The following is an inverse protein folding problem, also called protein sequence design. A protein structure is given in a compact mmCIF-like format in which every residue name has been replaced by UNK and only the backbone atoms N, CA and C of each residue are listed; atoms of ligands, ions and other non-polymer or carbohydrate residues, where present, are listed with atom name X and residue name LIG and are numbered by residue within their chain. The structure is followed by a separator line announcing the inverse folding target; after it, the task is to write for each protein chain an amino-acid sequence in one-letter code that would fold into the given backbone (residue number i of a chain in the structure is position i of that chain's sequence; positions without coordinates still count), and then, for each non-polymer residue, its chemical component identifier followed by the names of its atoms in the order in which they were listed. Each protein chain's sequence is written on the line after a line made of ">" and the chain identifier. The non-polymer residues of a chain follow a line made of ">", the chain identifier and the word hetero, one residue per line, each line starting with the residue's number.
data_IF_182758880647
#
_entry.id   IF_182758880647
#
_cell.length_a   1.000
_cell.length_b   1.000
_cell.length_c   1.000
_cell.angle_alpha   90.00
_cell.angle_beta   90.00
_cell.angle_gamma   90.00
#
_symmetry.space_group_name_H-M   'P 1'
#
loop_
_entity.id
_entity.type
_entity.pdbx_description
1 polymer ?
#
# COMPACT_ATOMS: atom_id res chain seq x y z
N UNK A 1 -9.69 33.63 -10.34
CA UNK A 1 -10.84 33.59 -9.00
C UNK A 1 -9.97 32.67 -8.34
N UNK A 2 -9.55 32.32 -7.29
CA UNK A 2 -9.02 31.22 -6.26
C UNK A 2 -10.22 30.18 -6.38
N UNK A 3 -10.35 29.19 -6.89
CA UNK A 3 -11.24 28.24 -6.83
C UNK A 3 -10.49 27.34 -5.43
N UNK A 4 -11.10 27.04 -4.30
CA UNK A 4 -10.47 26.79 -2.85
C UNK A 4 -10.77 25.44 -3.41
N UNK A 5 -11.33 24.49 -4.42
CA UNK A 5 -11.54 23.07 -5.17
C UNK A 5 -11.86 23.35 -6.36
N UNK A 6 -11.26 22.33 -6.35
CA UNK A 6 -10.84 21.58 -8.11
C UNK A 6 -11.46 20.44 -8.27
N UNK A 7 -12.37 20.15 -9.86
CA UNK A 7 -12.42 19.08 -9.96
C UNK A 7 -11.84 18.64 -11.71
N UNK A 8 -11.56 17.37 -11.66
CA UNK A 8 -10.49 16.86 -12.87
C UNK A 8 -11.05 15.58 -13.09
N UNK A 9 -10.79 15.07 -13.98
CA UNK A 9 -11.09 13.53 -14.10
C UNK A 9 -10.14 12.39 -13.33
N UNK A 10 -9.14 12.65 -12.86
CA UNK A 10 -8.03 12.31 -11.89
C UNK A 10 -8.95 11.78 -10.78
N UNK A 11 -9.10 13.13 -9.93
CA UNK A 11 -9.97 13.38 -8.66
C UNK A 11 -11.51 12.64 -8.67
N UNK A 12 -12.06 12.81 -10.19
CA UNK A 12 -13.67 11.98 -10.13
C UNK A 12 -13.39 10.36 -10.41
N UNK A 13 -12.17 9.84 -11.21
CA UNK A 13 -11.87 8.34 -10.44
C UNK A 13 -11.42 8.16 -8.90
N UNK A 14 -10.82 9.10 -8.51
CA UNK A 14 -10.40 8.99 -6.77
C UNK A 14 -11.45 8.98 -6.19
N UNK A 15 -12.63 9.68 -6.41
CA UNK A 15 -13.77 9.77 -5.96
C UNK A 15 -14.78 8.79 -5.95
N UNK A 16 -15.13 8.66 -7.10
CA UNK A 16 -15.88 7.17 -7.71
C UNK A 16 -15.13 6.08 -6.49
N UNK A 17 -13.97 5.72 -6.37
CA UNK A 17 -13.24 5.15 -5.47
C UNK A 17 -13.44 5.13 -4.20
N UNK A 18 -13.41 6.22 -3.80
CA UNK A 18 -13.92 6.44 -2.18
C UNK A 18 -14.93 6.24 -2.16
N UNK A 19 -16.30 6.35 -2.82
CA UNK A 19 -17.73 5.86 -2.76
C UNK A 19 -17.85 4.90 -2.82
N UNK A 20 -17.39 4.01 -3.38
CA UNK A 20 -17.67 2.25 -3.90
C UNK A 20 -17.15 1.89 -2.20
N UNK A 21 -15.68 1.95 -1.68
CA UNK A 21 -15.07 1.36 -0.72
C UNK A 21 -15.87 2.32 0.33
N UNK A 22 -16.76 3.21 0.64
CA UNK A 22 -17.39 4.27 1.54
C UNK A 22 -18.76 3.30 1.54
N UNK A 23 -18.94 3.20 0.66
CA UNK A 23 -20.63 2.25 0.75
C UNK A 23 -20.50 1.16 1.30
N UNK A 24 -19.50 -0.03 0.75
CA UNK A 24 -18.82 -1.35 1.14
C UNK A 24 -18.61 -1.54 2.31
N UNK A 25 -17.88 -0.57 3.17
CA UNK A 25 -17.25 -0.52 4.37
C UNK A 25 -18.46 0.01 5.30
N UNK A 26 -19.27 0.69 4.72
CA UNK A 26 -20.19 1.36 5.66
C UNK A 26 -21.54 0.31 5.49
N UNK A 27 -21.70 -0.25 4.68
CA UNK A 27 -23.01 -1.72 4.80
C UNK A 27 -22.13 -2.92 5.92
N UNK A 28 -20.77 -3.33 4.90
CA UNK A 28 -20.49 -4.06 6.66
C UNK A 28 -20.06 -3.92 7.83
N UNK A 29 -19.69 -2.24 8.47
CA UNK A 29 -19.38 -2.37 9.53
C UNK A 29 -21.02 -2.29 10.22
N UNK A 30 -22.20 -1.73 9.74
CA UNK A 30 -23.77 -1.43 10.31
C UNK A 30 -24.32 -3.33 10.40
N UNK A 31 -23.74 -4.05 9.39
CA UNK A 31 -23.70 -5.15 10.38
C UNK A 31 -23.12 -5.98 11.06
N UNK A 32 -22.05 -5.66 10.65
CA UNK A 32 -21.09 -6.38 11.32
C UNK A 32 -20.69 -6.08 13.34
N UNK A 33 -20.62 -5.01 13.39
CA UNK A 33 -21.16 -4.14 14.73
C UNK A 33 -22.81 -4.27 15.60
N UNK A 34 -23.83 -4.89 14.51
CA UNK A 34 -24.90 -4.75 15.22
C UNK A 34 -25.04 -4.94 16.92
N UNK A 35 -24.43 -5.91 17.44
CA UNK A 35 -24.69 -6.14 18.47
C UNK A 35 -23.78 -5.39 19.54
N UNK A 36 -22.87 -4.43 19.06
CA UNK A 36 -21.90 -3.45 19.81
C UNK A 36 -22.19 -2.56 20.17
N UNK A 37 -22.22 -1.53 21.94
CA UNK A 37 -23.16 -0.95 22.08
C UNK A 37 -22.27 0.43 21.50
N UNK A 38 -21.10 0.78 21.34
CA UNK A 38 -20.39 1.94 20.69
C UNK A 38 -20.54 2.27 19.53
N UNK A 39 -21.27 1.05 18.15
CA UNK A 39 -21.85 1.26 17.02
C UNK A 39 -22.21 2.45 16.43
N UNK A 40 -22.69 3.39 17.09
CA UNK A 40 -22.72 4.98 16.67
C UNK A 40 -21.74 5.88 16.81
N UNK A 41 -20.93 5.67 18.09
CA UNK A 41 -19.23 6.42 17.75
C UNK A 41 -18.50 5.72 16.56
N UNK A 42 -18.77 4.96 16.40
CA UNK A 42 -17.64 4.01 14.97
C UNK A 42 -17.95 4.70 14.15
N UNK A 43 -19.74 4.38 13.65
CA UNK A 43 -20.21 5.12 12.73
C UNK A 43 -19.85 6.82 12.32
N UNK A 44 -20.21 7.53 13.36
CA UNK A 44 -19.67 8.90 13.08
C UNK A 44 -18.21 8.94 12.33
N UNK A 45 -17.41 8.32 13.43
CA UNK A 45 -15.72 8.14 13.04
C UNK A 45 -15.51 8.00 11.77
N UNK A 46 -16.13 7.04 10.86
CA UNK A 46 -15.93 6.87 10.02
C UNK A 46 -17.04 7.71 8.57
N UNK A 47 -17.93 8.02 9.42
CA UNK A 47 -18.49 9.22 8.67
C UNK A 47 -17.60 10.39 8.19
N UNK A 48 -17.14 10.89 9.23
CA UNK A 48 -15.92 12.30 9.64
C UNK A 48 -14.96 11.72 8.84
N UNK A 49 -14.17 10.62 8.60
CA UNK A 49 -13.08 9.90 8.32
C UNK A 49 -13.05 10.23 6.39
N UNK A 50 -14.70 9.66 6.10
CA UNK A 50 -14.74 9.46 4.21
C UNK A 50 -14.79 11.00 4.32
N UNK A 51 -15.33 11.67 4.87
CA UNK A 51 -16.12 13.35 4.38
C UNK A 51 -14.61 13.89 4.34
N UNK A 52 -13.70 13.77 5.45
CA UNK A 52 -12.12 14.48 5.62
C UNK A 52 -11.26 13.79 4.51
N UNK A 53 -11.66 12.89 3.48
CA UNK A 53 -10.70 11.75 2.88
C UNK A 53 -11.05 12.89 1.32
N UNK A 54 -12.48 13.22 1.14
CA UNK A 54 -13.51 13.36 0.05
C UNK A 54 -12.92 15.22 0.40
N UNK A 55 -12.83 15.60 1.41
CA UNK A 55 -12.70 17.28 1.70
C UNK A 55 -11.03 17.61 1.17
N UNK A 56 -10.01 16.57 1.48
CA UNK A 56 -8.73 16.87 1.30
C UNK A 56 -8.50 16.61 -0.59
N UNK A 57 -9.17 15.86 -1.23
CA UNK A 57 -8.89 15.00 -2.31
C UNK A 57 -9.58 16.62 -3.46
N UNK A 58 -10.51 17.27 -2.93
CA UNK A 58 -11.49 18.17 -3.74
C UNK A 58 -10.27 19.75 -3.36
N UNK A 59 -9.44 19.61 -2.63
CA UNK A 59 -9.07 20.67 -2.19
C UNK A 59 -8.00 21.19 -3.23
N UNK A 60 -8.51 22.55 -3.80
CA UNK A 60 -7.35 22.75 -4.57
C UNK A 60 -6.41 23.90 -3.96
N UNK A 61 -6.16 24.02 -2.86
CA UNK A 61 -5.86 24.86 -1.95
C UNK A 61 -4.89 24.46 -0.79
N UNK A 62 -3.50 24.77 -0.84
CA UNK A 62 -2.85 24.14 0.07
C UNK A 62 -3.17 23.86 1.80
N UNK A 63 -3.27 25.24 1.70
CA UNK A 63 -3.76 25.08 3.58
C UNK A 63 -5.11 23.71 3.51
N UNK A 64 -6.01 24.08 2.72
CA UNK A 64 -7.48 23.30 3.24
C UNK A 64 -6.91 21.81 2.75
N UNK A 65 -6.11 21.68 1.74
CA UNK A 65 -5.56 20.10 1.68
C UNK A 65 -4.92 19.95 3.11
N UNK A 66 -4.03 20.53 3.42
CA UNK A 66 -3.39 20.39 5.11
C UNK A 66 -4.11 20.17 6.47
N UNK A 67 -5.56 20.86 6.05
CA UNK A 67 -6.56 20.76 6.87
C UNK A 67 -7.06 19.79 7.22
N UNK A 68 -7.49 18.83 5.96
CA UNK A 68 -8.15 17.96 5.67
C UNK A 68 -7.53 16.50 6.08
N UNK A 69 -5.81 16.60 5.44
CA UNK A 69 -5.05 15.51 6.21
C UNK A 69 -4.86 15.68 7.35
N UNK A 70 -4.76 16.95 8.25
CA UNK A 70 -5.02 16.63 9.74
C UNK A 70 -6.31 15.63 10.18
N UNK A 71 -7.49 16.28 9.20
CA UNK A 71 -9.02 15.81 10.37
C UNK A 71 -9.31 14.63 10.00
N UNK A 72 -8.13 13.75 8.58
CA UNK A 72 -8.48 12.39 7.94
C UNK A 72 -7.30 12.00 9.44
N UNK A 73 -6.25 12.21 9.90
CA UNK A 73 -5.42 11.89 10.77
C UNK A 73 -6.38 11.64 12.81
N UNK A 74 -6.72 12.78 12.75
CA UNK A 74 -7.39 12.83 14.23
C UNK A 74 -8.48 11.74 14.03
N UNK A 75 -9.55 11.98 12.85
CA UNK A 75 -10.78 11.13 12.48
C UNK A 75 -10.31 9.53 12.47
N UNK A 76 -9.03 9.59 12.04
CA UNK A 76 -9.00 7.37 12.23
C UNK A 76 -8.37 7.24 13.69
N UNK A 77 -7.69 8.27 14.60
CA UNK A 77 -7.50 7.82 15.71
C UNK A 77 -9.03 7.18 16.95
N UNK A 78 -9.65 8.28 16.39
CA UNK A 78 -11.30 7.38 16.80
C UNK A 78 -11.53 5.91 16.60
N UNK A 79 -11.04 5.37 15.16
CA UNK A 79 -11.63 4.12 14.54
C UNK A 79 -10.51 3.08 15.12
N UNK A 80 -9.34 3.47 15.49
CA UNK A 80 -8.56 2.91 15.99
C UNK A 80 -8.41 2.07 17.27
N UNK A 81 -8.85 3.52 18.20
CA UNK A 81 -9.53 2.86 19.91
C UNK A 81 -10.52 3.15 19.92
N UNK A 82 -11.23 1.73 19.23
CA UNK A 82 -12.66 1.41 18.98
C UNK A 82 -12.88 0.37 20.60
N UNK A 83 -11.85 0.11 20.58
CA UNK A 83 -11.10 -0.40 22.46
C UNK A 83 -10.30 0.02 22.77
N UNK A 84 -10.60 0.73 23.51
CA UNK A 84 -9.41 1.85 23.70
C UNK A 84 -8.45 1.02 25.34
N UNK A 85 -9.68 0.11 25.90
CA UNK A 85 -8.88 -0.58 26.90
C UNK A 85 -7.96 -1.49 26.80
N UNK A 86 -7.80 -1.80 25.25
CA UNK A 86 -6.73 -3.13 24.96
C UNK A 86 -5.18 -2.22 24.37
N UNK A 87 -3.96 -2.55 25.35
CA UNK A 87 -2.91 -2.05 25.32
C UNK A 87 -2.14 -1.91 23.87
N UNK A 88 -2.28 -3.04 23.26
CA UNK A 88 -1.77 -3.33 22.09
C UNK A 88 -3.19 -2.21 20.90
N UNK A 89 -4.19 -2.20 21.24
CA UNK A 89 -4.57 -0.81 20.10
C UNK A 89 -4.34 0.50 20.57
N UNK A 90 -3.68 0.99 21.90
CA UNK A 90 -3.66 2.32 22.35
C UNK A 90 -1.89 1.98 21.95
N UNK A 91 -1.25 1.16 21.85
CA UNK A 91 0.18 1.28 21.30
C UNK A 91 0.22 1.86 19.73
N UNK A 92 -0.23 0.96 18.75
CA UNK A 92 -0.93 0.96 17.65
C UNK A 92 -1.00 2.18 17.25
N UNK A 93 -2.55 3.08 18.13
CA UNK A 93 -2.60 3.90 17.86
C UNK A 93 -1.81 5.88 18.42
N UNK A 94 -1.12 5.08 19.11
CA UNK A 94 0.20 6.41 19.79
C UNK A 94 1.28 6.22 18.70
N UNK A 95 1.52 5.15 18.12
CA UNK A 95 2.28 4.85 16.99
C UNK A 95 1.90 5.55 15.59
N UNK A 96 1.06 5.65 15.57
CA UNK A 96 -0.19 5.97 14.28
C UNK A 96 0.10 7.57 14.34
N UNK A 97 -0.19 7.90 15.46
CA UNK A 97 -0.32 9.70 16.13
C UNK A 97 0.83 10.12 16.02
N UNK A 98 2.13 9.38 16.37
CA UNK A 98 3.48 10.45 16.39
C UNK A 98 3.42 10.39 15.18
N UNK A 99 3.69 9.04 14.09
CA UNK A 99 4.02 9.21 12.45
C UNK A 99 2.94 10.17 12.34
N UNK A 100 2.34 10.34 12.19
CA UNK A 100 1.51 11.43 11.68
C UNK A 100 1.15 12.46 12.11
N UNK A 101 1.76 13.39 13.13
CA UNK A 101 1.87 14.42 13.65
C UNK A 101 3.57 14.93 12.69
N UNK A 102 4.13 14.04 12.79
CA UNK A 102 5.77 14.31 12.52
C UNK A 102 5.22 14.20 10.66
N UNK A 103 4.29 13.91 10.15
CA UNK A 103 4.00 13.75 8.68
C UNK A 103 3.76 15.32 8.21
N UNK A 104 2.53 15.69 9.11
CA UNK A 104 1.82 16.69 9.16
C UNK A 104 2.69 17.97 9.00
N UNK A 105 3.66 17.80 10.05
CA UNK A 105 4.74 19.38 10.09
C UNK A 105 5.89 19.63 8.66
N UNK A 106 6.30 18.08 8.40
CA UNK A 106 6.97 18.31 7.15
C UNK A 106 5.98 18.44 6.07
N UNK A 107 4.64 18.06 5.76
CA UNK A 107 3.76 18.33 4.61
C UNK A 107 3.47 19.88 4.98
N UNK A 108 3.54 20.49 6.16
CA UNK A 108 3.28 21.69 6.38
C UNK A 108 4.78 22.48 6.13
N UNK A 109 6.29 22.12 6.25
CA UNK A 109 6.78 22.55 5.67
C UNK A 109 7.09 22.74 4.36
N UNK A 110 6.99 21.60 3.86
CA UNK A 110 6.28 21.39 1.89
C UNK A 110 5.68 22.55 1.45
N UNK A 111 4.72 22.88 1.98
CA UNK A 111 3.57 23.66 1.64
C UNK A 111 4.27 25.40 1.94
N UNK A 112 4.94 25.74 2.76
CA UNK A 112 5.48 26.76 3.14
C UNK A 112 6.55 27.18 2.42
N UNK A 113 7.20 25.91 1.83
CA UNK A 113 8.08 26.38 0.73
C UNK A 113 8.21 26.88 -0.33
N UNK A 114 7.03 26.06 -1.15
CA UNK A 114 6.59 26.13 -2.02
C UNK A 114 5.64 27.47 -2.23
N UNK A 115 4.73 27.58 -1.46
CA UNK A 115 4.38 29.00 -1.24
C UNK A 115 5.28 29.89 -1.20
N UNK A 116 6.49 30.18 -0.33
CA UNK A 116 7.27 30.86 0.10
C UNK A 116 8.59 31.36 -1.90
N UNK A 117 8.32 29.82 -2.26
CA UNK A 117 8.98 30.29 -4.03
C UNK A 117 8.19 31.09 -4.81
N UNK A 118 6.88 30.92 -5.15
CA UNK A 118 6.38 30.75 -5.88
C UNK A 118 4.83 32.11 -5.55
N UNK A 119 4.71 32.48 -4.51
CA UNK A 119 3.45 33.49 -4.09
C UNK A 119 1.93 33.23 -3.53
N UNK A 120 1.87 31.57 -4.42
CA UNK A 120 0.63 31.30 -4.48
C UNK A 120 0.61 29.86 -3.56
N UNK A 121 -0.71 29.84 -3.17
CA UNK A 121 -1.26 28.38 -2.29
C UNK A 121 -2.08 27.87 -3.04
N UNK A 122 -2.40 28.23 -4.38
CA UNK A 122 -3.31 27.31 -5.71
C UNK A 122 -2.24 26.09 -6.05
N UNK A 123 -2.93 24.68 -5.76
CA UNK A 123 -2.17 23.88 -5.92
C UNK A 123 -2.18 23.64 -7.89
N UNK A 124 -3.21 23.83 -8.76
CA UNK A 124 -2.98 23.93 -10.08
C UNK A 124 -1.84 25.03 -10.49
N UNK A 125 -2.24 26.12 -10.07
CA UNK A 125 -1.20 27.33 -10.43
C UNK A 125 0.40 27.07 -9.94
N UNK A 126 0.21 26.13 -8.72
CA UNK A 126 1.50 25.97 -8.31
C UNK A 126 2.32 24.77 -9.35
N UNK A 127 1.48 24.00 -9.66
CA UNK A 127 1.84 22.87 -10.78
C UNK A 127 2.00 23.05 -12.37
N UNK A 128 1.32 24.37 -12.52
CA UNK A 128 1.50 25.12 -13.72
C UNK A 128 3.05 25.86 -13.63
N UNK A 129 3.09 26.13 -12.53
CA UNK A 129 4.39 27.17 -12.34
C UNK A 129 5.81 26.25 -12.36
N UNK A 130 5.36 24.85 -11.54
CA UNK A 130 6.19 23.87 -11.53
C UNK A 130 7.01 23.41 -13.07
N UNK A 131 6.10 23.36 -13.47
CA UNK A 131 6.18 22.99 -15.06
C UNK A 131 6.79 23.85 -15.88
N UNK A 132 7.19 25.13 -15.85
CA UNK A 132 7.88 25.90 -16.21
C UNK A 132 9.34 26.58 -15.61
N UNK A 133 9.32 25.92 -14.46
CA UNK A 133 10.36 26.20 -13.46
C UNK A 133 11.61 26.14 -14.51
N UNK A 134 12.41 26.38 -14.01
CA UNK A 134 13.82 26.43 -14.81
C UNK A 134 14.57 25.11 -13.53
N UNK A 135 15.36 24.58 -13.54
CA UNK A 135 16.38 23.77 -12.51
C UNK A 135 17.42 24.59 -12.02
N UNK A 136 16.98 24.21 -10.27
CA UNK A 136 18.11 24.47 -9.48
C UNK A 136 17.53 25.74 -8.80
N UNK A 137 16.71 25.46 -7.91
CA UNK A 137 15.76 26.17 -7.20
C UNK A 137 16.05 24.91 -6.08
N UNK A 138 17.31 25.28 -4.54
CA UNK A 138 17.21 24.63 -3.50
C UNK A 138 16.22 24.22 -2.63
N UNK A 139 14.99 25.45 -2.88
CA UNK A 139 14.25 25.63 -2.32
C UNK A 139 13.24 24.81 -2.78
N UNK A 140 12.96 24.24 -3.71
CA UNK A 140 11.94 23.53 -4.61
C UNK A 140 12.63 21.40 -4.38
N UNK A 141 13.93 21.61 -4.41
CA UNK A 141 14.59 20.24 -4.01
C UNK A 141 14.60 20.22 -2.25
N UNK A 142 14.60 20.67 -1.59
CA UNK A 142 14.02 20.69 0.07
C UNK A 142 12.52 20.30 -0.27
N UNK A 143 12.05 21.20 -0.58
CA UNK A 143 10.47 21.23 -0.48
C UNK A 143 9.95 19.38 -1.35
N UNK A 144 10.32 18.99 -2.42
CA UNK A 144 10.54 17.57 -3.04
C UNK A 144 10.50 16.83 -2.33
N UNK A 145 11.84 16.87 -1.75
CA UNK A 145 12.38 15.65 0.07
C UNK A 145 11.35 15.85 0.73
N UNK A 146 11.13 17.01 1.01
CA UNK A 146 9.79 16.52 2.25
C UNK A 146 8.83 16.25 1.85
N UNK A 147 8.45 16.39 0.61
CA UNK A 147 7.03 15.86 0.21
C UNK A 147 7.49 14.25 -0.04
N UNK A 148 8.54 13.99 -0.26
CA UNK A 148 8.73 12.53 -0.29
C UNK A 148 8.71 11.40 0.84
N UNK A 149 9.37 12.04 1.95
CA UNK A 149 9.01 11.78 3.55
C UNK A 149 7.58 11.55 3.69
N UNK A 150 7.05 12.62 3.75
CA UNK A 150 6.03 12.38 4.13
C UNK A 150 4.90 11.32 3.52
N UNK A 151 4.88 11.12 2.13
CA UNK A 151 4.47 9.84 1.47
C UNK A 151 4.75 8.77 1.89
N UNK A 152 5.85 8.52 2.13
CA UNK A 152 6.95 7.16 2.99
C UNK A 152 6.29 7.07 4.06
N UNK A 153 6.22 7.86 4.67
CA UNK A 153 5.66 8.00 6.22
C UNK A 153 3.94 7.31 6.00
N UNK A 154 3.29 8.17 5.23
CA UNK A 154 1.93 7.88 5.33
C UNK A 154 1.48 6.73 4.13
N UNK A 155 2.38 6.21 3.62
CA UNK A 155 2.12 4.79 3.09
C UNK A 155 3.27 3.64 3.88
N UNK A 156 3.38 3.66 5.13
CA UNK A 156 3.62 2.88 6.33
C UNK A 156 5.05 2.52 5.67
N UNK A 157 6.07 3.20 4.92
CA UNK A 157 7.52 2.39 4.81
C UNK A 157 8.20 1.92 5.67
N UNK A 158 9.23 1.55 5.35
CA UNK A 158 10.24 1.06 6.11
C UNK A 158 11.41 2.11 7.10
N UNK A 159 11.70 2.11 8.23
CA UNK A 159 11.27 1.60 8.79
C UNK A 159 9.93 1.85 10.15
N UNK A 160 9.42 3.05 9.94
CA UNK A 160 8.01 3.28 10.35
C UNK A 160 6.95 2.97 10.26
N UNK A 161 6.94 1.48 9.32
CA UNK A 161 5.92 0.71 9.00
C UNK A 161 5.07 0.01 10.07
N UNK A 162 5.44 0.13 11.38
CA UNK A 162 4.77 -0.52 12.89
C UNK A 162 3.55 0.18 12.93
N UNK A 163 3.28 1.34 12.81
CA UNK A 163 2.17 1.69 12.97
C UNK A 163 1.18 1.35 12.12
N UNK A 164 1.20 0.29 10.81
CA UNK A 164 0.09 -0.15 10.34
C UNK A 164 0.09 -1.65 10.52
N UNK A 165 1.42 -2.07 10.74
CA UNK A 165 1.08 -3.68 10.99
C UNK A 165 0.57 -4.23 12.27
N UNK A 166 0.40 -3.30 13.37
CA UNK A 166 -0.24 -3.58 14.60
C UNK A 166 -1.29 -3.20 14.53
N UNK A 167 -1.71 -2.74 14.04
CA UNK A 167 -3.67 -2.19 13.73
C UNK A 167 -4.09 -3.68 13.85
N UNK A 168 -3.87 -4.72 14.15
CA UNK A 168 -4.85 -5.94 14.00
C UNK A 168 -5.44 -5.76 15.32
N UNK A 169 -6.00 -5.01 16.13
CA UNK A 169 -6.78 -5.03 17.21
C UNK A 169 -7.81 -4.44 16.85
N UNK A 170 -7.76 -3.56 15.91
CA UNK A 170 -9.15 -2.84 15.59
C UNK A 170 -10.20 -3.53 14.52
N UNK A 171 -11.21 -2.99 14.44
CA UNK A 171 -12.40 -3.80 13.94
C UNK A 171 -12.25 -4.10 12.51
N UNK A 172 -12.27 -5.14 11.96
CA UNK A 172 -11.96 -5.48 10.88
C UNK A 172 -12.40 -4.59 9.66
N UNK A 173 -13.64 -3.66 9.73
CA UNK A 173 -13.74 -2.74 8.78
C UNK A 173 -13.06 -1.56 8.89
N UNK A 174 -12.35 -1.04 9.87
CA UNK A 174 -11.00 -0.23 10.06
C UNK A 174 -9.99 -0.94 9.70
N UNK A 175 -9.53 -1.89 9.50
CA UNK A 175 -8.27 -2.38 8.70
C UNK A 175 -8.88 -2.69 7.52
N UNK A 176 -9.69 -2.67 6.30
CA UNK A 176 -10.04 -2.71 5.20
C UNK A 176 -9.85 -1.35 4.67
N UNK A 177 -10.50 -0.12 5.85
CA UNK A 177 -10.11 1.41 5.69
C UNK A 177 -8.65 2.03 5.52
N UNK A 178 -8.43 1.20 5.94
CA UNK A 178 -7.00 1.84 6.56
C UNK A 178 -6.11 1.26 4.78
N UNK A 179 -5.64 -0.57 4.96
CA UNK A 179 -5.16 -0.93 4.23
C UNK A 179 -5.27 -1.03 2.90
N UNK A 180 -6.75 -0.51 2.31
CA UNK A 180 -7.32 -0.18 1.12
C UNK A 180 -7.54 1.04 0.74
N UNK A 181 -7.88 2.44 1.80
CA UNK A 181 -8.59 3.48 1.20
C UNK A 181 -7.14 4.39 1.94
N UNK A 182 -7.07 4.36 2.97
CA UNK A 182 -6.38 5.48 3.72
C UNK A 182 -5.04 5.78 3.33
N UNK A 183 -4.14 4.41 3.28
CA UNK A 183 -2.77 4.27 3.02
C UNK A 183 -2.41 4.89 1.71
N UNK A 184 -3.27 4.70 0.59
CA UNK A 184 -2.64 5.22 -0.61
C UNK A 184 -2.99 7.09 -0.74
N UNK A 185 -3.24 7.87 0.41
CA UNK A 185 -2.79 8.94 0.48
C UNK A 185 -1.55 9.42 0.00
N UNK A 186 -0.12 8.45 0.49
CA UNK A 186 0.37 8.77 0.58
C UNK A 186 1.64 8.86 -1.60
N UNK A 187 0.81 7.83 -1.96
CA UNK A 187 0.61 7.48 -3.42
C UNK A 187 0.35 8.87 -4.47
N UNK A 188 -1.15 9.51 -3.62
CA UNK A 188 -2.19 10.61 -4.26
C UNK A 188 -1.73 11.45 -4.12
N UNK A 189 -0.88 12.37 -3.15
CA UNK A 189 -0.23 13.47 -2.73
C UNK A 189 1.31 13.37 -3.92
N UNK A 190 2.02 12.08 -3.97
CA UNK A 190 2.98 12.81 -5.55
C UNK A 190 2.61 12.58 -7.03
N UNK A 191 1.43 11.96 -6.70
CA UNK A 191 0.49 11.99 -7.93
C UNK A 191 -0.24 13.80 -8.48
N UNK A 192 -0.48 13.93 -7.18
CA UNK A 192 -1.02 15.62 -7.24
C UNK A 192 -0.20 16.48 -7.40
N UNK A 193 1.33 16.55 -7.42
CA UNK A 193 2.45 16.92 -6.96
C UNK A 193 3.29 16.46 -7.74
N UNK A 194 3.31 15.18 -9.02
CA UNK A 194 4.13 14.95 -10.12
C UNK A 194 5.23 15.88 -10.58
N UNK A 195 4.70 17.19 -10.75
CA UNK A 195 5.85 18.59 -11.58
C UNK A 195 7.09 18.55 -10.25
N UNK A 196 6.38 18.14 -9.28
CA UNK A 196 7.45 18.90 -7.95
C UNK A 196 8.38 17.39 -7.43
N UNK A 197 8.05 16.81 -7.73
CA UNK A 197 8.89 15.67 -8.37
C UNK A 197 9.42 14.94 -8.75
N UNK A 198 9.19 15.24 -9.98
CA UNK A 198 9.89 15.41 -11.35
C UNK A 198 11.03 16.79 -11.29
N UNK A 199 11.10 17.68 -10.34
CA UNK A 199 11.70 18.74 -10.54
C UNK A 199 13.00 17.85 -9.73
N UNK A 200 12.55 17.35 -8.71
CA UNK A 200 14.52 17.18 -7.98
C UNK A 200 14.57 15.47 -7.78
N UNK A 201 15.72 15.38 -9.12
CA UNK A 201 16.14 14.27 -8.93
C UNK A 201 16.73 13.41 -7.88
N UNK A 202 17.16 14.29 -7.04
CA UNK A 202 17.55 13.49 -5.34
C UNK A 202 16.48 12.57 -4.98
N UNK A 203 15.26 13.93 -4.62
CA UNK A 203 13.80 13.27 -4.20
C UNK A 203 13.53 12.24 -4.74
N UNK A 204 13.49 11.89 -5.85
CA UNK A 204 12.88 10.77 -7.10
C UNK A 204 13.86 9.29 -6.67
N UNK A 205 15.37 9.46 -6.47
CA UNK A 205 16.17 8.88 -6.49
C UNK A 205 15.79 8.27 -4.79
N UNK A 206 15.88 8.66 -3.69
CA UNK A 206 15.28 9.07 -2.71
C UNK A 206 14.41 7.78 -2.37
N UNK A 207 13.53 8.70 -3.21
CA UNK A 207 12.00 7.55 -2.79
C UNK A 207 11.87 6.25 -3.84
N UNK A 208 12.71 6.03 -4.80
CA UNK A 208 13.59 4.77 -5.19
C UNK A 208 13.87 4.30 -4.54
N UNK A 209 15.05 4.15 -4.01
CA UNK A 209 15.70 3.35 -3.26
C UNK A 209 14.79 2.89 -1.95
N UNK A 210 14.17 4.26 -1.09
CA UNK A 210 13.71 3.26 -0.23
C UNK A 210 12.10 2.59 -0.36
N UNK A 211 11.74 2.96 -1.22
CA UNK A 211 10.59 2.35 -1.34
C UNK A 211 10.77 0.69 -2.11
N UNK A 212 11.80 1.02 -2.92
CA UNK A 212 12.43 -0.76 -3.23
C UNK A 212 12.61 -1.49 -2.25
N UNK A 213 13.38 -0.79 -0.82
CA UNK A 213 14.24 -1.99 -0.14
C UNK A 213 12.92 -2.28 0.74
N UNK A 214 11.70 -1.34 0.68
CA UNK A 214 10.48 -1.62 1.88
C UNK A 214 9.81 -2.95 0.80
N UNK A 215 9.62 -2.48 -0.73
CA UNK A 215 8.75 -3.40 -1.04
C UNK A 215 9.71 -4.83 -1.07
N UNK A 216 10.78 -4.77 -1.15
CA UNK A 216 11.62 -6.30 -1.34
C UNK A 216 11.29 -7.14 0.19
N UNK A 217 11.86 -6.42 1.44
CA UNK A 217 11.86 -6.68 2.47
C UNK A 217 10.31 -6.90 3.27
N UNK A 218 9.01 -5.91 2.77
CA UNK A 218 8.05 -6.02 3.05
C UNK A 218 7.21 -7.83 2.54
N UNK A 219 7.76 -7.75 0.91
CA UNK A 219 7.35 -8.88 0.76
C UNK A 219 7.89 -10.55 1.07
N UNK A 220 8.98 -10.39 1.32
CA UNK A 220 9.73 -11.35 1.78
C UNK A 220 9.05 -12.01 3.32
N UNK A 221 8.76 -10.83 4.10
CA UNK A 221 8.55 -10.64 5.27
C UNK A 221 6.85 -11.70 4.98
N UNK A 222 6.52 -11.03 4.51
CA UNK A 222 4.74 -11.56 4.06
C UNK A 222 4.90 -13.64 4.12
N UNK A 223 5.33 -13.15 3.23
CA UNK A 223 6.09 -14.68 2.82
C UNK A 223 6.00 -15.96 3.73
N UNK A 224 6.73 -15.15 5.08
CA UNK A 224 7.24 -16.25 6.30
C UNK A 224 5.93 -16.42 6.89
N UNK A 225 5.13 -15.25 7.17
CA UNK A 225 3.99 -14.71 8.49
C UNK A 225 3.03 -15.47 7.96
N UNK A 226 2.41 -16.60 9.51
CA UNK A 226 1.67 -17.25 9.50
C UNK A 226 0.06 -17.08 9.75
N UNK A 227 -0.23 -15.90 10.69
CA UNK A 227 -1.30 -15.21 11.12
C UNK A 227 -1.44 -14.41 9.52
N UNK A 228 -3.10 -14.74 9.10
CA UNK A 228 -3.29 -14.13 7.69
C UNK A 228 -3.68 -12.37 7.85
N UNK A 229 -4.40 -11.94 8.64
CA UNK A 229 -4.12 -10.44 9.11
C UNK A 229 -3.23 -9.92 8.85
N UNK A 230 -2.00 -10.38 9.73
CA UNK A 230 -0.65 -9.81 9.95
C UNK A 230 0.04 -10.04 8.44
N UNK A 231 -0.01 -11.27 7.79
CA UNK A 231 0.50 -11.39 5.89
C UNK A 231 -0.17 -10.50 5.53
N UNK A 232 -1.67 -10.01 5.34
CA UNK A 232 -2.26 -9.20 4.47
C UNK A 232 -1.82 -7.80 5.57
N UNK A 233 -1.24 -7.34 6.35
CA UNK A 233 -1.07 -6.16 6.52
C UNK A 233 0.89 -5.46 6.24
N UNK A 234 1.19 -6.56 6.23
CA UNK A 234 3.05 -6.72 5.51
C UNK A 234 2.64 -6.78 3.69
N UNK A 235 1.54 -7.05 3.33
CA UNK A 235 1.81 -7.39 1.88
C UNK A 235 0.88 -5.95 1.15
N UNK A 236 0.25 -4.74 2.35
CA UNK A 236 -0.14 -3.58 1.72
C UNK A 236 1.22 -2.93 2.19
N UNK A 237 2.57 -3.02 3.24
CA UNK A 237 3.42 -2.29 3.18
C UNK A 237 4.16 -2.41 1.66
N UNK A 238 4.54 -3.94 1.61
CA UNK A 238 4.95 -4.13 -0.01
C UNK A 238 4.53 -3.56 -0.98
N UNK A 239 3.35 -3.80 -1.30
CA UNK A 239 2.43 -3.33 -2.37
C UNK A 239 2.23 -1.46 -2.56
N UNK A 240 2.08 -0.53 -1.23
CA UNK A 240 2.50 0.60 -1.41
C UNK A 240 3.85 0.81 -1.45
N UNK A 241 4.93 -0.15 -1.28
CA UNK A 241 6.43 0.17 -1.65
C UNK A 241 6.36 0.21 -3.04
N UNK A 242 6.06 -0.86 -3.79
CA UNK A 242 5.92 -1.28 -5.14
C UNK A 242 4.89 0.13 -6.49
N UNK A 243 4.10 0.83 -5.71
CA UNK A 243 3.49 1.94 -5.86
C UNK A 243 4.40 3.34 -6.03
N UNK A 244 5.13 3.38 -4.33
CA UNK A 244 5.82 4.10 -4.63
C UNK A 244 7.06 4.37 -5.64
N UNK A 245 7.79 2.86 -5.84
CA UNK A 245 8.55 2.42 -7.16
C UNK A 245 8.12 3.33 -8.51
N UNK A 246 6.93 2.68 -8.95
CA UNK A 246 6.43 2.70 -9.69
C UNK A 246 6.37 4.82 -9.97
N UNK A 247 5.98 5.31 -8.70
CA UNK A 247 5.74 6.77 -9.20
C UNK A 247 7.06 7.45 -9.39
N UNK A 248 8.24 6.62 -8.52
CA UNK A 248 9.44 7.09 -8.51
C UNK A 248 10.04 6.71 -9.98
N UNK A 249 9.91 5.80 -11.12
CA UNK A 249 10.17 6.04 -11.96
C UNK A 249 9.47 6.15 -13.33
N UNK A 250 8.30 6.94 -12.82
CA UNK A 250 7.81 7.90 -13.26
C UNK A 250 6.44 7.52 -14.05
N UNK A 251 5.86 5.88 -13.86
CA UNK A 251 4.96 4.91 -14.47
C UNK A 251 3.35 5.66 -13.59
N UNK A 252 3.30 6.96 -13.78
CA UNK A 252 2.38 7.18 -13.61
C UNK A 252 0.88 6.80 -13.61
N UNK A 253 0.53 6.68 -14.65
CA UNK A 253 -0.12 5.94 -15.23
C UNK A 253 -0.95 4.22 -14.52
N UNK A 254 0.81 3.76 -14.32
CA UNK A 254 0.64 2.44 -13.46
C UNK A 254 0.42 2.29 -12.00
N UNK A 255 0.97 3.49 -11.17
CA UNK A 255 0.90 4.00 -10.26
C UNK A 255 -0.66 3.68 -9.72
N UNK A 256 -1.45 4.78 -10.43
CA UNK A 256 -2.72 4.92 -10.47
C UNK A 256 -3.65 3.79 -10.43
N UNK A 257 -3.39 3.12 -11.70
CA UNK A 257 -4.11 1.70 -11.99
C UNK A 257 -3.81 0.90 -10.55
N UNK A 258 -2.42 0.57 -10.04
CA UNK A 258 -2.06 -0.34 -9.10
C UNK A 258 -3.08 0.04 -7.86
N UNK A 259 -3.04 1.22 -7.80
CA UNK A 259 -3.77 2.31 -6.54
C UNK A 259 -5.24 1.86 -6.33
N UNK A 260 -5.80 1.83 -7.64
CA UNK A 260 -7.39 1.42 -7.57
C UNK A 260 -7.53 -0.37 -7.48
N UNK A 261 -6.56 -0.69 -8.39
CA UNK A 261 -6.69 -3.07 -8.26
C UNK A 261 -6.30 -2.95 -6.86
N UNK A 262 -5.93 -2.44 -5.84
CA UNK A 262 -5.07 -2.29 -4.53
C UNK A 262 -6.64 -2.06 -3.36
N UNK A 263 -6.51 -1.25 -4.28
CA UNK A 263 -7.72 -0.63 -3.19
C UNK A 263 -9.00 -2.05 -3.01
N UNK A 264 -9.17 -2.11 -4.29
CA UNK A 264 -10.49 -3.13 -4.42
C UNK A 264 -10.28 -4.36 -3.67
N UNK A 265 -9.16 -4.76 -4.07
CA UNK A 265 -8.26 -6.23 -3.47
C UNK A 265 -8.09 -6.43 -2.18
N UNK A 266 -7.46 -5.05 -1.86
CA UNK A 266 -7.64 -4.89 -0.14
C UNK A 266 -8.58 -4.69 0.62
N UNK A 267 -9.69 -4.60 0.01
CA UNK A 267 -11.25 -4.16 0.60
C UNK A 267 -11.73 -5.64 0.71
N UNK A 268 -11.36 -6.12 -0.15
CA UNK A 268 -12.01 -8.03 -0.25
C UNK A 268 -11.33 -8.57 0.43
N UNK A 269 -9.96 -8.58 0.31
CA UNK A 269 -9.19 -9.26 1.14
C UNK A 269 -9.30 -9.30 2.77
N UNK A 270 -9.71 -7.99 3.10
CA UNK A 270 -10.16 -8.00 4.89
C UNK A 270 -11.34 -8.55 5.05
N UNK A 271 -12.29 -7.58 4.43
CA UNK A 271 -13.58 -7.89 4.68
C UNK A 271 -13.71 -9.88 4.89
N UNK A 272 -12.92 -10.20 3.92
CA UNK A 272 -13.23 -12.05 3.71
C UNK A 272 -12.36 -12.23 4.63
N UNK A 273 -11.74 -11.78 5.42
CA UNK A 273 -10.70 -12.32 6.02
C UNK A 273 -10.98 -13.41 7.07
N UNK A 274 -12.07 -13.33 7.46
CA UNK A 274 -12.96 -14.46 8.57
C UNK A 274 -13.30 -15.71 8.24
N UNK A 275 -13.11 -15.61 6.74
CA UNK A 275 -13.38 -17.04 5.89
C UNK A 275 -12.24 -17.83 5.81
N UNK A 276 -10.93 -17.13 5.83
CA UNK A 276 -9.86 -17.80 5.81
C UNK A 276 -9.20 -19.36 6.42
N UNK A 277 -9.87 -19.94 7.68
CA UNK A 277 -10.18 -21.29 8.11
C UNK A 277 -10.25 -22.02 6.76
N UNK A 278 -11.67 -21.77 6.47
CA UNK A 278 -12.36 -22.93 4.92
C UNK A 278 -11.58 -22.28 4.38
N UNK A 279 -11.03 -21.67 3.67
CA UNK A 279 -9.90 -21.69 2.77
C UNK A 279 -8.74 -22.36 2.82
N UNK A 280 -8.20 -22.22 3.93
CA UNK A 280 -7.09 -23.43 4.58
C UNK A 280 -7.40 -24.97 4.27
N UNK A 281 -8.39 -25.60 4.93
CA UNK A 281 -9.21 -26.41 5.07
C UNK A 281 -9.05 -26.87 3.35
N UNK A 282 -9.72 -26.34 2.91
CA UNK A 282 -10.23 -26.47 1.10
C UNK A 282 -8.78 -26.98 0.57
N UNK A 283 -7.64 -26.12 0.92
CA UNK A 283 -6.48 -26.32 0.28
C UNK A 283 -5.59 -27.35 0.83
N UNK A 284 -6.13 -28.05 2.08
CA UNK A 284 -5.43 -29.31 2.76
C UNK A 284 -6.27 -30.75 1.68
N UNK A 285 -7.37 -29.88 1.96
CA UNK A 285 -8.12 -31.34 0.63
C UNK A 285 -7.62 -31.59 -0.25
N UNK A 286 -6.97 -30.31 -1.66
CA UNK A 286 -6.79 -30.57 -2.69
C UNK A 286 -5.23 -31.11 -2.79
N UNK A 287 -4.53 -31.52 -1.86
CA UNK A 287 -3.53 -31.92 -1.73
C UNK A 287 -2.34 -31.59 -2.83
N UNK A 288 -2.07 -30.30 -2.72
CA UNK A 288 -0.89 -29.84 -3.68
C UNK A 288 0.71 -30.30 -3.38
N UNK A 289 0.62 -30.47 -4.39
CA UNK A 289 2.25 -31.15 -5.07
C UNK A 289 3.21 -29.53 -4.86
N UNK A 290 4.22 -29.54 -4.67
CA UNK A 290 5.35 -28.41 -5.10
C UNK A 290 5.48 -29.00 -6.34
N UNK A 291 5.67 -27.79 -7.27
CA UNK A 291 6.37 -27.58 -8.24
C UNK A 291 7.61 -27.95 -8.68
N UNK A 292 8.32 -28.46 -9.47
CA UNK A 292 9.88 -28.98 -10.05
C UNK A 292 10.04 -27.59 -10.78
N UNK A 293 11.24 -27.51 -10.38
CA UNK A 293 12.02 -26.55 -11.34
C UNK A 293 11.81 -25.78 -12.89
N UNK A 294 11.87 -27.34 -13.54
CA UNK A 294 11.21 -26.96 -14.91
C UNK A 294 9.77 -26.56 -15.41
N UNK A 295 8.99 -27.22 -14.34
CA UNK A 295 7.65 -26.45 -14.53
C UNK A 295 7.69 -25.20 -14.08
N UNK A 296 8.75 -24.07 -13.51
CA UNK A 296 8.93 -22.78 -13.39
C UNK A 296 9.29 -22.72 -14.50
N UNK A 297 10.31 -22.74 -15.52
CA UNK A 297 11.05 -22.89 -16.55
C UNK A 297 9.97 -22.34 -17.61
N UNK A 298 9.02 -23.54 -17.82
CA UNK A 298 8.30 -23.69 -18.81
C UNK A 298 6.98 -22.25 -18.53
N UNK A 299 6.45 -22.47 -17.70
CA UNK A 299 5.84 -21.20 -16.99
C UNK A 299 6.87 -19.70 -17.46
N UNK A 300 8.03 -19.83 -17.13
CA UNK A 300 8.66 -18.58 -17.81
C UNK A 300 8.12 -18.34 -18.88
N UNK A 301 8.92 -19.17 -20.02
CA UNK A 301 9.15 -19.19 -21.40
C UNK A 301 7.65 -18.93 -22.19
N UNK A 302 6.26 -19.55 -21.32
CA UNK A 302 5.26 -19.19 -21.53
C UNK A 302 4.89 -17.61 -21.50
N UNK A 303 5.01 -17.26 -20.00
CA UNK A 303 4.63 -15.67 -19.49
C UNK A 303 5.64 -15.05 -20.41
N UNK A 304 6.83 -15.06 -20.82
CA UNK A 304 7.49 -14.29 -22.04
C UNK A 304 7.10 -13.79 -23.13
N UNK A 305 6.01 -15.34 -23.77
CA UNK A 305 5.94 -15.23 -24.94
C UNK A 305 4.50 -14.32 -24.71
N UNK A 306 3.95 -14.26 -23.86
CA UNK A 306 2.10 -13.75 -23.61
C UNK A 306 2.47 -12.56 -23.53
N UNK A 307 3.36 -12.16 -22.68
CA UNK A 307 3.94 -10.45 -22.35
C UNK A 307 4.32 -9.89 -23.51
N UNK A 308 5.28 -11.06 -24.46
CA UNK A 308 5.84 -9.98 -25.52
C UNK A 308 5.06 -9.87 -26.63
N UNK A 309 4.06 -10.57 -27.18
CA UNK A 309 2.76 -10.65 -27.59
C UNK A 309 2.08 -9.62 -27.43
N UNK A 310 1.78 -9.39 -26.36
CA UNK A 310 0.58 -8.36 -25.43
C UNK A 310 1.97 -6.73 -25.93
N UNK A 311 3.15 -6.48 -25.22
CA UNK A 311 3.47 -5.67 -25.82
C UNK A 311 3.48 -5.48 -27.37
N UNK A 312 3.67 -5.96 -27.94
CA UNK A 312 3.57 -5.75 -29.66
C UNK A 312 2.29 -5.42 -29.84
N UNK A 313 1.28 -5.69 -29.20
CA UNK A 313 -0.03 -5.02 -29.69
C UNK A 313 -0.27 -3.77 -29.05
N UNK A 314 -0.21 -3.53 -27.72
CA UNK A 314 -0.13 -2.18 -26.80
C UNK A 314 0.72 -1.32 -26.06
N UNK A 315 1.80 -1.79 -26.17
CA UNK A 315 3.36 -1.08 -25.66
C UNK A 315 3.31 -1.29 -24.33
N UNK A 316 4.79 -2.00 -23.59
CA UNK A 316 4.90 -1.30 -22.78
C UNK A 316 5.68 -0.20 -22.14
N UNK A 317 5.53 0.19 -20.63
CA UNK A 317 6.23 1.22 -20.25
C UNK A 317 7.47 1.52 -19.73
N UNK A 318 8.13 0.32 -19.26
CA UNK A 318 9.38 0.22 -19.01
C UNK A 318 9.50 -1.74 -19.02
N UNK A 319 10.80 -1.54 -18.76
CA UNK A 319 11.28 -3.10 -18.33
C UNK A 319 10.63 -3.34 -17.07
N UNK A 320 11.22 -2.87 -16.11
CA UNK A 320 10.47 -2.96 -14.36
C UNK A 320 9.17 -3.64 -14.89
N UNK A 321 8.41 -3.16 -15.49
CA UNK A 321 6.82 -3.44 -15.66
C UNK A 321 6.63 -4.69 -16.17
N UNK A 322 7.40 -5.24 -17.74
CA UNK A 322 7.88 -6.29 -17.89
C UNK A 322 7.84 -7.31 -17.39
N UNK A 323 8.86 -7.31 -16.59
CA UNK A 323 9.70 -8.41 -15.54
C UNK A 323 8.59 -8.43 -14.60
N UNK A 324 7.61 -7.28 -13.79
CA UNK A 324 7.02 -7.90 -12.59
C UNK A 324 5.59 -8.67 -13.54
N UNK A 325 5.28 -8.31 -15.02
CA UNK A 325 3.63 -8.80 -15.73
C UNK A 325 4.61 -10.58 -16.05
N UNK A 326 5.70 -10.66 -15.94
CA UNK A 326 6.12 -11.81 -16.56
C UNK A 326 6.53 -12.89 -15.47
N UNK A 327 6.73 -12.22 -14.49
CA UNK A 327 7.13 -12.90 -12.90
C UNK A 327 5.51 -13.20 -12.26
N UNK A 328 4.67 -12.18 -12.55
CA UNK A 328 3.26 -12.34 -12.22
C UNK A 328 2.74 -13.86 -12.96
N UNK A 329 2.48 -13.55 -14.18
CA UNK A 329 2.03 -14.87 -15.29
C UNK A 329 2.66 -16.20 -14.80
N UNK A 330 4.30 -15.77 -14.77
CA UNK A 330 4.74 -17.47 -14.19
C UNK A 330 4.19 -17.82 -12.67
N UNK A 331 4.01 -17.32 -12.13
CA UNK A 331 3.21 -17.80 -10.80
C UNK A 331 1.64 -18.05 -10.95
N UNK A 332 1.16 -17.63 -12.04
CA UNK A 332 -0.18 -17.96 -12.50
C UNK A 332 -0.37 -19.25 -13.07
N UNK A 333 1.01 -19.35 -14.01
CA UNK A 333 0.90 -20.71 -15.06
C UNK A 333 1.00 -21.81 -14.02
N UNK A 334 2.51 -22.17 -13.17
CA UNK A 334 3.32 -22.77 -12.71
C UNK A 334 2.22 -23.92 -11.68
N UNK A 335 1.52 -23.50 -11.09
CA UNK A 335 0.33 -25.01 -10.82
C UNK A 335 -0.23 -25.72 -11.97
N UNK A 336 -0.65 -24.98 -12.98
CA UNK A 336 -1.44 -25.67 -14.34
C UNK A 336 -0.21 -26.94 -14.62
N UNK A 337 0.56 -26.39 -14.92
CA UNK A 337 1.87 -27.51 -15.32
C UNK A 337 2.47 -28.38 -14.19
N UNK A 338 1.96 -28.32 -12.99
CA UNK A 338 2.90 -29.23 -11.98
C UNK A 338 2.05 -30.32 -12.04
N UNK A 339 0.72 -30.55 -11.96
CA UNK A 339 0.58 -31.96 -12.19
C UNK A 339 -0.22 -32.28 -13.69
N UNK A 340 0.46 -33.76 -13.43
CA UNK A 340 0.36 -34.21 -14.68
C UNK A 340 -0.32 -35.03 -14.89
N UNK A 341 -1.76 -34.95 -15.56
CA UNK A 341 -3.35 -35.94 -15.21
C UNK A 341 -3.73 -35.55 -17.26
N UNK A 342 -4.56 -36.31 -17.34
CA UNK A 342 -5.26 -36.43 -18.58
C UNK A 342 -5.98 -34.83 -18.65
N UNK A 343 -6.03 -34.27 -17.78
CA UNK A 343 -7.03 -32.68 -17.73
C UNK A 343 -5.58 -31.57 -17.69
N UNK A 344 -4.76 -31.86 -17.66
CA UNK A 344 -3.31 -30.71 -18.08
C UNK A 344 -3.52 -29.78 -19.37
N UNK A 345 -3.77 -30.49 -20.45
CA UNK A 345 -4.00 -29.67 -21.24
C UNK A 345 -5.35 -28.55 -21.37
N UNK A 346 -6.08 -28.81 -20.86
CA UNK A 346 -7.36 -28.67 -20.79
C UNK A 346 -6.95 -26.95 -19.60
N UNK A 347 -6.21 -27.25 -18.26
CA UNK A 347 -5.90 -26.76 -17.50
C UNK A 347 -4.82 -25.25 -17.66
N UNK A 348 -4.13 -25.71 -18.68
CA UNK A 348 -3.28 -24.83 -18.91
C UNK A 348 -3.94 -23.71 -20.24
N UNK A 349 -4.58 -24.34 -20.84
CA UNK A 349 -5.99 -23.50 -22.03
C UNK A 349 -6.17 -22.70 -20.99
N UNK A 350 -7.03 -23.06 -19.90
CA UNK A 350 -7.46 -22.19 -19.05
C UNK A 350 -7.20 -21.11 -18.34
N UNK A 351 -5.83 -21.90 -18.02
CA UNK A 351 -4.47 -20.81 -17.37
C UNK A 351 -4.06 -19.82 -18.00
N UNK A 352 -4.20 -20.31 -19.34
CA UNK A 352 -3.02 -18.92 -20.48
C UNK A 352 -4.83 -18.51 -20.95
N UNK A 353 -5.37 -18.51 -21.16
CA UNK A 353 -6.71 -17.74 -21.77
C UNK A 353 -7.16 -16.93 -20.08
N UNK A 354 -6.88 -17.31 -18.85
CA UNK A 354 -7.19 -16.67 -18.03
C UNK A 354 -5.61 -15.38 -18.18
N UNK A 355 -4.75 -15.62 -18.48
CA UNK A 355 -3.28 -14.89 -18.15
C UNK A 355 -3.72 -13.87 -19.22
N UNK A 356 -4.17 -14.46 -20.50
CA UNK A 356 -4.49 -13.36 -21.59
C UNK A 356 -5.35 -12.43 -21.36
N UNK A 357 -6.28 -13.01 -20.82
CA UNK A 357 -7.55 -11.92 -20.07
C UNK A 357 -7.10 -10.87 -19.32
N UNK A 358 -6.54 -11.64 -18.10
CA UNK A 358 -5.55 -10.35 -17.15
C UNK A 358 -4.84 -9.02 -18.11
N UNK A 359 -4.50 -9.85 -19.14
CA UNK A 359 -3.08 -9.00 -19.71
C UNK A 359 -3.54 -7.50 -20.69
N UNK A 360 -5.07 -8.43 -21.74
CA UNK A 360 -5.92 -7.38 -21.90
C UNK A 360 -6.49 -6.54 -21.56
N UNK A 361 -7.06 -7.17 -20.33
CA UNK A 361 -7.81 -6.30 -19.00
C UNK A 361 -6.98 -4.75 -18.72
N UNK A 362 -5.51 -5.75 -18.15
CA UNK A 362 -4.39 -4.26 -18.07
C UNK A 362 -4.15 -3.31 -18.90
N UNK A 363 -3.96 -3.86 -20.00
CA UNK A 363 -3.73 -2.77 -21.19
C UNK A 363 -4.75 -2.13 -21.68
N UNK A 364 -5.90 -2.73 -21.37
CA UNK A 364 -7.58 -1.68 -21.81
C UNK A 364 -7.71 -0.88 -20.36
N UNK A 365 -6.99 -0.86 -19.01
CA UNK A 365 -7.06 0.11 -18.16
C UNK A 365 -6.05 1.13 -18.30
N UNK A 366 -5.16 0.48 -18.95
CA UNK A 366 -3.59 1.60 -19.08
C UNK A 366 -4.31 2.73 -19.73
N UNK A 367 -4.60 2.10 -21.36
CA UNK A 367 -5.30 3.16 -21.90
C UNK A 367 -5.99 4.14 -21.95
N UNK A 368 -7.21 3.65 -20.76
CA UNK A 368 -8.31 4.62 -20.59
C UNK A 368 -8.00 5.51 -19.40
N UNK A 369 -6.94 5.22 -18.95
CA UNK A 369 -6.04 6.17 -17.87
C UNK A 369 -4.95 7.08 -17.91
N UNK A 370 -4.62 6.88 -19.28
CA UNK A 370 -3.16 7.46 -19.24
C UNK A 370 -2.98 8.87 -20.13
N UNK A 371 -4.53 9.26 -20.73
CA UNK A 371 -4.84 10.58 -20.91
C UNK A 371 -4.94 11.32 -19.38
N UNK A 372 -5.50 11.21 -18.40
CA UNK A 372 -5.60 11.55 -17.58
C UNK A 372 -4.76 12.36 -16.16
N UNK A 373 -3.10 11.17 -16.87
CA UNK A 373 -1.98 11.38 -15.80
C UNK A 373 -1.06 11.98 -16.24
N UNK A 374 -0.22 12.70 -15.99
CA UNK A 374 1.17 13.71 -16.15
C UNK A 374 1.93 12.93 -16.91
N UNK A 375 2.12 13.68 -18.07
CA UNK A 375 3.16 12.89 -18.82
C UNK A 375 4.23 12.22 -18.29
N UNK A 376 4.79 11.01 -18.39
CA UNK A 376 5.80 10.10 -17.75
C UNK A 376 7.02 10.65 -18.12
N UNK A 377 7.78 10.95 -17.14
CA UNK A 377 9.37 10.98 -16.67
C UNK A 377 10.01 10.51 -17.15
N UNK A 378 11.01 10.96 -17.80
CA UNK A 378 12.14 9.96 -18.66
C UNK A 378 12.68 9.08 -17.40
N UNK A 379 12.47 7.64 -17.77
CA UNK A 379 13.34 7.36 -16.63
C UNK A 379 14.24 6.75 -16.82
N UNK A 380 15.30 7.01 -16.30
CA UNK A 380 16.81 6.36 -16.31
C UNK A 380 16.80 5.09 -16.47
N UNK A 381 17.71 4.58 -17.80
CA UNK A 381 17.89 3.36 -17.76
C UNK A 381 19.01 2.50 -16.58
N UNK A 382 19.25 3.26 -15.82
CA UNK A 382 19.66 2.37 -14.53
C UNK A 382 19.02 2.31 -13.76
N UNK A 383 17.79 2.94 -13.27
CA UNK A 383 16.84 2.51 -12.19
C UNK A 383 15.81 2.06 -12.67
N UNK A 384 15.72 1.55 -13.71
CA UNK A 384 14.57 0.69 -14.60
C UNK A 384 15.59 -0.65 -14.68
N UNK A 385 16.48 -0.86 -14.45
CA UNK A 385 17.55 -2.01 -14.83
C UNK A 385 17.76 -2.71 -13.28
N UNK A 386 18.04 -1.52 -11.95
CA UNK A 386 17.87 -1.83 -10.44
C UNK A 386 16.76 -2.31 -10.19
N UNK A 387 15.67 -1.83 -10.66
CA UNK A 387 13.96 -2.27 -10.11
C UNK A 387 13.96 -3.85 -10.59
N UNK A 388 14.21 -4.15 -12.08
CA UNK A 388 14.12 -5.27 -12.53
C UNK A 388 14.80 -6.46 -12.00
N UNK A 389 16.26 -5.96 -11.57
CA UNK A 389 16.98 -6.78 -10.74
C UNK A 389 16.74 -7.18 -9.46
N UNK A 390 15.99 -6.16 -9.08
CA UNK A 390 15.44 -6.53 -7.68
C UNK A 390 14.01 -7.07 -7.65
N UNK A 391 13.15 -7.10 -8.43
CA UNK A 391 12.00 -8.13 -8.64
C UNK A 391 12.63 -9.38 -9.42
N UNK A 392 13.66 -9.66 -9.73
CA UNK A 392 14.08 -10.56 -9.89
C UNK A 392 14.61 -11.71 -8.78
N UNK A 393 15.24 -11.13 -7.96
CA UNK A 393 16.22 -11.09 -6.34
C UNK A 393 14.76 -11.80 -5.60
N UNK A 394 14.02 -10.93 -5.96
CA UNK A 394 13.02 -10.68 -4.62
C UNK A 394 11.69 -12.25 -5.24
N UNK A 395 11.43 -12.35 -6.63
CA UNK A 395 11.45 -13.99 -7.14
C UNK A 395 11.70 -14.85 -6.47
N UNK A 396 13.23 -14.86 -6.70
CA UNK A 396 14.35 -16.31 -6.56
C UNK A 396 14.12 -16.60 -5.17
N UNK A 397 14.63 -15.51 -4.29
CA UNK A 397 14.45 -15.45 -3.04
C UNK A 397 13.49 -16.27 -2.21
N UNK A 398 12.02 -15.97 -2.70
CA UNK A 398 10.41 -16.16 -2.43
C UNK A 398 10.74 -17.45 -2.55
N UNK A 399 10.95 -17.87 -3.95
CA UNK A 399 10.95 -19.46 -4.23
C UNK A 399 11.94 -20.39 -3.54
N UNK A 400 12.82 -19.69 -3.03
CA UNK A 400 14.15 -20.12 -2.06
C UNK A 400 13.37 -20.17 -0.50
N UNK A 401 12.92 -19.27 -0.38
CA UNK A 401 12.00 -19.15 0.95
C UNK A 401 10.79 -20.48 1.24
N UNK A 402 9.88 -20.50 0.04
CA UNK A 402 8.90 -21.62 -0.39
C UNK A 402 9.30 -23.12 -0.13
N UNK A 403 10.16 -23.05 -0.98
CA UNK A 403 10.55 -24.45 -1.16
C UNK A 403 11.96 -24.76 -0.68
N UNK A 404 12.77 -24.69 0.09
CA UNK A 404 14.41 -24.56 0.83
C UNK A 404 14.67 -23.97 1.79
N UNK A 405 13.47 -23.56 2.74
CA UNK A 405 13.58 -23.08 3.72
C UNK A 405 14.24 -23.85 4.95
N UNK A 406 14.22 -25.61 4.78
CA UNK A 406 15.24 -26.89 5.37
C UNK A 406 16.01 -26.32 5.46
N UNK A 407 17.21 -25.94 4.23
CA UNK A 407 18.33 -25.81 4.10
C UNK A 407 18.72 -24.58 5.69
N UNK A 408 20.09 -24.86 6.43
CA UNK A 408 20.86 -24.11 7.40
C UNK A 408 20.50 -22.94 7.21
N UNK A 409 21.30 -22.09 5.89
CA UNK A 409 21.05 -20.76 5.68
C UNK A 409 19.88 -20.36 5.29
N UNK A 410 19.13 -21.02 4.84
CA UNK A 410 17.27 -20.43 4.52
C UNK A 410 16.46 -20.54 5.91
N UNK A 411 16.97 -21.35 6.71
CA UNK A 411 16.04 -21.49 7.72
C UNK A 411 16.31 -20.08 8.90
N UNK A 412 17.95 -19.53 9.05
CA UNK A 412 18.18 -19.13 9.85
C UNK A 412 17.71 -17.15 8.91
N UNK A 413 17.25 -17.01 7.72
CA UNK A 413 16.85 -16.13 6.93
C UNK A 413 15.11 -16.13 7.38
N UNK A 414 14.78 -17.52 7.15
CA UNK A 414 13.39 -17.12 7.42
C UNK A 414 12.73 -17.28 8.75
N UNK A 415 13.76 -17.51 10.16
CA UNK A 415 13.54 -17.53 11.09
C UNK A 415 13.47 -15.85 11.32
N UNK A 416 14.76 -14.42 10.99
CA UNK A 416 14.74 -13.34 10.92
C UNK A 416 13.37 -13.09 10.34
N UNK A 417 12.93 -12.82 9.01
CA UNK A 417 12.06 -12.57 8.46
C UNK A 417 10.75 -13.22 9.24
N UNK A 418 10.45 -14.33 9.95
CA UNK A 418 9.22 -14.23 10.50
C UNK A 418 9.08 -13.76 11.95
N UNK A 419 10.24 -13.17 12.35
CA UNK A 419 10.28 -11.90 13.03
C UNK A 419 9.94 -10.64 12.71
N UNK A 420 9.93 -10.69 11.38
CA UNK A 420 9.76 -9.20 11.01
C UNK A 420 10.98 -8.12 10.80
N UNK A 421 12.05 -9.31 10.84
CA UNK A 421 13.27 -8.33 10.99
C UNK A 421 13.90 -7.58 12.16
N UNK A 422 12.73 -7.53 13.10
CA UNK A 422 13.03 -6.97 14.28
C UNK A 422 12.68 -5.26 14.39
N UNK A 423 12.42 -4.53 13.00
CA UNK A 423 12.35 -3.52 12.39
C UNK A 423 11.70 -2.50 13.00
N UNK A 424 10.34 -3.03 13.86
CA UNK A 424 9.62 -2.33 14.39
C UNK A 424 9.48 -2.24 15.92
N UNK A 425 10.82 -2.64 16.27
CA UNK A 425 11.40 -3.00 17.86
C UNK A 425 11.94 -1.41 18.59
N UNK A 426 12.61 -1.05 17.50
CA UNK A 426 13.15 0.24 17.46
C UNK A 426 12.01 1.23 17.56
N UNK A 427 11.00 1.37 16.89
CA UNK A 427 10.14 2.70 16.68
C UNK A 427 9.01 2.27 17.84
N UNK A 428 9.08 1.29 18.25
CA UNK A 428 8.02 0.25 19.56
C UNK A 428 8.52 1.47 20.76
N UNK A 429 9.98 1.32 20.98
CA UNK A 429 11.25 1.90 22.08
C UNK A 429 10.73 3.43 22.09
N UNK A 430 10.83 3.87 21.11
CA UNK A 430 10.79 5.42 21.09
C UNK A 430 9.07 5.69 21.05
N UNK A 431 8.36 5.48 20.77
CA UNK A 431 7.08 5.08 21.19
C UNK A 431 6.54 4.79 22.11
N UNK A 432 6.84 4.36 23.05
CA UNK A 432 6.88 3.97 24.55
C UNK A 432 7.48 4.75 25.27
N UNK A 433 8.57 5.45 24.91
CA UNK A 433 9.36 6.22 25.72
C UNK A 433 8.59 7.79 25.55
N UNK A 434 7.53 7.83 24.35
CA UNK A 434 7.56 9.76 24.26
C UNK A 434 5.81 9.59 25.33
N UNK A 435 4.93 8.23 24.62
CA UNK A 435 4.00 7.96 24.79
C UNK A 435 3.88 6.83 25.49
N UNK A 436 3.76 6.46 26.94
CA UNK A 436 3.83 5.10 27.47
C UNK A 436 2.61 4.66 27.38
N UNK A 437 2.06 3.43 27.31
CA UNK A 437 0.59 2.93 27.52
C UNK A 437 1.04 1.97 28.82
N UNK A 438 -0.26 2.64 29.90
CA UNK A 438 -0.73 2.25 30.62
C UNK A 438 -1.55 0.72 31.65
N UNK A 439 -1.38 0.41 30.42
CA UNK A 439 -1.63 -1.42 30.76
C UNK A 439 -1.59 -1.79 31.87
N UNK A 440 -0.91 -1.64 32.36
CA UNK A 440 -0.18 -2.80 33.98
C UNK A 440 -1.08 -1.81 34.61
N UNK A 441 -1.26 -1.14 34.78
CA UNK A 441 -2.77 -0.57 35.53
C UNK A 441 -4.18 -0.89 35.49
N UNK A 442 -4.78 -0.50 34.09
CA UNK A 442 -5.89 -0.74 33.69
C UNK A 442 -6.08 -2.77 33.72
N UNK A 443 -5.31 -3.24 33.79
CA UNK A 443 -5.25 -4.81 33.55
C UNK A 443 -5.60 -5.32 35.26
N UNK A 444 -4.93 -4.88 36.27
CA UNK A 444 -4.62 -5.09 37.52
C UNK A 444 -5.99 -4.28 38.75
N UNK A 445 -6.85 -3.22 37.93
CA UNK A 445 -7.64 -2.82 38.01
C UNK A 445 -9.13 -3.87 37.72
N UNK A 446 -8.48 -3.97 36.63
CA UNK A 446 -10.04 -5.33 35.92
C UNK A 446 -9.92 -6.54 37.19
N UNK A 447 -8.90 -7.25 37.07
CA UNK A 447 -9.03 -8.50 38.18
C UNK A 447 -9.32 -8.17 39.38
N UNK A 448 -9.16 -7.03 40.52
CA UNK A 448 -9.81 -6.30 41.39
C UNK A 448 -11.44 -6.45 40.91
N UNK A 449 -11.73 -5.88 40.14
CA UNK A 449 -13.47 -5.36 39.67
C UNK A 449 -13.83 -7.04 39.87
N UNK A 450 -13.40 -8.06 38.59
CA UNK A 450 -13.89 -9.69 38.86
C UNK A 450 -13.76 -10.43 40.12
N UNK A 451 -12.64 -10.01 40.94
CA UNK A 451 -13.08 -10.48 42.53
C UNK A 451 -13.96 -9.97 42.79
N UNK A 452 -14.06 -8.47 43.02
CA UNK A 452 -15.41 -8.41 43.76
C UNK A 452 -16.55 -8.91 43.57
N UNK A 453 -17.12 -9.20 42.25
CA UNK A 453 -18.16 -9.41 41.43
C UNK A 453 -18.58 -11.10 41.63
N UNK A 454 -17.36 -11.79 42.42
CA UNK A 454 -17.83 -13.08 42.39
C UNK A 454 -17.68 -13.61 43.82
N UNK A 455 -17.64 -12.29 45.10
CA UNK A 455 -17.87 -12.43 46.17
C UNK A 455 -18.96 -11.86 46.73
#
# INVERSE_FOLDING_TARGET
>A
MLTFFSLNAFKLVLLALIALLGLVIWRYSAVALAGEADKPRFMRALAITLSAVVFTLLSNHLVFFGLGWIAISLALQQLLLFYPQRPRAQLAAHKKALTARFSEVLLALTFTLIYLQFGTANITEINQLLNMAQPGSEMLHAAAVLLVIVALLKCAQLPLHGWLIQVVEAPTPVSALLHAGIINLGGILLLLFAPLLSYSSIATNLLLVIALCSTLLAALIMSTRISIKVRLAWSTVAQMGLMLVEIALGLYTLALLHLLAHSCYKAYAFLHSGNAVNHYLAAQLAQQTPPRAWHWLLSLLLAVLLVSLSHSLLGLSSLSSAVLLILAITVLLAPALNIADRRRPLRLLVASAYASGLLMLYFCLKALLSPIMPSPHSVTIAADLLASLAFCSLFVLALLLRYQSHRSGMNKIFIWLNAGGYLDEWATRVTLKIWPCNGRKQVAAGEKATMQEVK
#
